data_IF_259798769573
#
_entry.id   IF_259798769573
#
_cell.length_a   1.000
_cell.length_b   1.000
_cell.length_c   1.000
_cell.angle_alpha   90.00
_cell.angle_beta   90.00
_cell.angle_gamma   90.00
#
_symmetry.space_group_name_H-M   'P 1'
#
loop_
_entity.id
_entity.type
_entity.pdbx_description
1 polymer ?
#
# COMPACT_ATOMS: atom_id res chain seq x y z
N UNK A 1 5.35 4.07 1.01
CA UNK A 1 4.71 4.89 1.68
C UNK A 1 5.31 6.71 1.58
N UNK A 2 6.37 6.82 1.79
CA UNK A 2 6.56 8.03 1.70
C UNK A 2 6.35 8.94 0.14
N UNK A 3 6.40 8.22 -1.00
CA UNK A 3 6.04 8.93 -2.25
C UNK A 3 4.41 8.77 -2.09
N UNK A 4 3.82 8.13 -1.11
CA UNK A 4 2.56 7.72 -1.35
C UNK A 4 1.96 9.07 -0.66
N UNK A 5 1.94 9.53 0.32
CA UNK A 5 1.66 10.53 1.23
C UNK A 5 2.42 11.79 0.76
N UNK A 6 3.33 12.17 -0.36
CA UNK A 6 3.93 12.75 -0.86
C UNK A 6 2.63 13.23 -2.22
N UNK A 7 2.26 12.05 -2.92
CA UNK A 7 1.38 12.39 -3.93
C UNK A 7 -0.31 12.61 -2.88
N UNK A 8 -0.61 12.25 -2.06
CA UNK A 8 -1.86 12.72 -1.28
C UNK A 8 -1.83 14.47 -0.33
N UNK A 9 -0.74 14.87 -0.33
CA UNK A 9 -0.08 15.97 0.24
C UNK A 9 -0.19 16.92 -1.32
N UNK A 10 0.33 16.56 -2.01
CA UNK A 10 0.12 17.26 -3.15
C UNK A 10 -1.51 17.51 -3.82
N UNK A 11 -2.07 16.57 -4.04
CA UNK A 11 -3.62 16.33 -4.33
C UNK A 11 -4.34 17.51 -3.63
N UNK A 12 -3.81 17.62 -2.29
CA UNK A 12 -5.03 18.26 -1.31
C UNK A 12 -4.18 19.50 -1.00
N UNK A 13 -3.42 20.16 -1.54
CA UNK A 13 -2.91 21.33 -1.71
C UNK A 13 -3.82 22.54 -2.06
N UNK A 14 -4.26 23.55 -1.42
CA UNK A 14 -5.61 24.10 -1.84
C UNK A 14 -4.70 25.53 -3.17
N UNK A 15 -4.21 24.81 -3.52
CA UNK A 15 -3.37 25.33 -4.57
C UNK A 15 -3.88 25.23 -6.28
N UNK A 16 -4.81 25.82 -6.63
CA UNK A 16 -5.58 25.65 -8.31
C UNK A 16 -4.89 24.95 -9.28
N UNK A 17 -3.37 24.81 -9.29
CA UNK A 17 -2.86 24.78 -10.07
C UNK A 17 -3.03 23.22 -11.34
N UNK A 18 -3.73 23.32 -12.40
CA UNK A 18 -3.58 22.13 -13.35
C UNK A 18 -2.38 21.34 -13.29
N UNK A 19 -1.35 21.88 -13.29
CA UNK A 19 -0.38 21.14 -13.20
C UNK A 19 0.50 20.48 -11.58
N UNK A 20 -0.01 21.01 -10.78
CA UNK A 20 0.31 20.03 -9.62
C UNK A 20 -0.68 18.44 -9.33
N UNK A 21 -2.23 18.73 -9.81
CA UNK A 21 -2.73 17.44 -10.42
C UNK A 21 -2.21 16.05 -11.04
N UNK A 22 -1.09 17.09 -12.09
CA UNK A 22 -0.75 16.03 -13.07
C UNK A 22 0.69 15.56 -12.52
N UNK A 23 1.38 16.34 -11.76
CA UNK A 23 2.16 15.69 -11.05
C UNK A 23 1.67 14.73 -9.95
N UNK A 24 0.44 15.02 -9.10
CA UNK A 24 0.23 14.10 -8.40
C UNK A 24 0.03 12.37 -8.88
N UNK A 25 -0.46 12.34 -9.89
CA UNK A 25 -1.11 11.95 -11.27
C UNK A 25 -0.07 10.62 -11.24
N UNK A 26 1.33 11.25 -11.92
CA UNK A 26 2.74 10.99 -12.19
C UNK A 26 3.21 10.25 -10.86
N UNK A 27 3.39 10.28 -9.62
CA UNK A 27 3.57 10.04 -8.61
C UNK A 27 3.06 9.02 -7.95
N UNK A 28 1.42 8.83 -7.97
CA UNK A 28 1.02 8.02 -8.03
C UNK A 28 1.13 7.03 -8.85
N UNK A 29 1.24 7.03 -9.72
CA UNK A 29 1.34 5.76 -10.68
C UNK A 29 2.60 5.38 -10.49
N UNK A 30 3.75 5.93 -10.40
CA UNK A 30 5.05 5.71 -9.83
C UNK A 30 5.20 4.52 -8.86
N UNK A 31 3.91 4.99 -7.78
CA UNK A 31 4.40 4.61 -6.52
C UNK A 31 3.42 2.87 -6.60
N UNK A 32 2.49 3.28 -7.48
CA UNK A 32 1.62 1.54 -8.14
C UNK A 32 2.81 1.01 -8.17
N UNK A 33 3.23 1.36 -9.22
CA UNK A 33 4.35 0.56 -10.35
C UNK A 33 5.63 0.18 -9.16
N UNK A 34 5.96 0.68 -8.28
CA UNK A 34 7.24 0.21 -7.29
C UNK A 34 6.52 -0.33 -6.17
N UNK A 35 5.09 -0.28 -5.74
CA UNK A 35 4.62 -1.31 -5.17
C UNK A 35 4.39 -2.55 -5.13
N UNK A 36 3.97 -2.85 -6.88
CA UNK A 36 3.43 -4.13 -7.46
C UNK A 36 5.14 -4.64 -7.75
N UNK A 37 6.15 -3.67 -7.77
CA UNK A 37 7.53 -4.67 -8.11
C UNK A 37 7.87 -4.98 -7.19
N UNK A 38 7.77 -4.21 -5.56
CA UNK A 38 8.70 -5.18 -4.88
C UNK A 38 7.59 -6.17 -3.89
N UNK A 39 6.25 -6.00 -4.57
CA UNK A 39 5.62 -7.24 -4.00
C UNK A 39 5.89 -8.01 -4.57
N UNK A 40 5.49 -7.94 -5.68
CA UNK A 40 6.10 -9.40 -6.96
C UNK A 40 7.36 -9.85 -6.98
N UNK A 41 8.75 -9.26 -6.40
CA UNK A 41 9.71 -9.53 -5.94
C UNK A 41 9.98 -10.13 -4.65
N UNK A 42 9.28 -9.74 -3.73
CA UNK A 42 8.89 -10.70 -2.49
C UNK A 42 7.63 -11.91 -2.66
N UNK A 43 6.94 -11.48 -3.12
CA UNK A 43 6.23 -13.19 -3.34
C UNK A 43 7.18 -14.05 -4.65
N UNK A 44 8.05 -13.47 -5.31
CA UNK A 44 8.65 -14.71 -6.12
C UNK A 44 9.71 -15.26 -5.01
N UNK A 45 10.88 -14.30 -4.22
CA UNK A 45 11.46 -15.01 -3.03
C UNK A 45 10.93 -15.95 -2.26
N UNK A 46 9.51 -15.75 -1.81
CA UNK A 46 9.09 -16.53 -1.18
C UNK A 46 8.73 -17.88 -1.65
N UNK A 47 7.83 -17.67 -2.84
CA UNK A 47 7.99 -19.12 -3.38
C UNK A 47 9.13 -20.01 -4.05
N UNK A 48 10.37 -19.30 -4.41
CA UNK A 48 11.39 -19.79 -4.30
C UNK A 48 12.37 -20.32 -3.27
N UNK A 49 12.63 -19.92 -2.07
CA UNK A 49 12.63 -20.46 -0.83
C UNK A 49 11.78 -20.74 0.31
N UNK A 50 10.68 -21.67 -0.33
CA UNK A 50 9.42 -22.04 0.65
C UNK A 50 9.87 -22.53 2.62
N UNK A 51 11.30 -22.62 2.53
CA UNK A 51 11.89 -22.64 4.35
C UNK A 51 12.39 -21.47 4.56
N UNK A 52 12.29 -20.31 4.21
CA UNK A 52 12.81 -18.65 4.53
C UNK A 52 11.42 -18.00 5.11
N UNK A 53 9.67 -18.68 4.98
CA UNK A 53 8.53 -17.95 5.50
C UNK A 53 8.57 -18.18 6.59
N UNK A 54 8.84 -19.81 7.67
CA UNK A 54 8.81 -20.08 9.01
C UNK A 54 9.84 -19.48 9.77
N UNK A 55 10.94 -19.24 8.91
CA UNK A 55 12.37 -18.40 9.48
C UNK A 55 12.12 -16.85 9.56
N UNK A 56 11.31 -16.34 8.82
CA UNK A 56 11.17 -14.76 8.85
C UNK A 56 10.32 -14.64 9.84
N UNK A 57 8.99 -15.02 9.77
CA UNK A 57 7.93 -15.21 11.13
C UNK A 57 8.37 -14.80 12.23
N UNK A 58 9.41 -15.59 12.17
CA UNK A 58 10.24 -15.73 13.69
C UNK A 58 11.02 -14.64 13.96
N UNK A 59 11.85 -13.83 13.13
CA UNK A 59 12.28 -12.85 13.19
C UNK A 59 11.61 -11.33 13.62
N UNK A 60 11.82 -10.67 14.17
CA UNK A 60 10.96 -9.46 15.26
C UNK A 60 11.64 -8.22 13.84
N UNK A 61 12.85 -8.44 13.39
CA UNK A 61 12.70 -6.99 12.42
C UNK A 61 12.38 -7.34 10.87
N UNK A 62 11.82 -8.34 10.72
CA UNK A 62 10.97 -8.47 9.30
C UNK A 62 9.74 -8.82 9.40
N UNK A 63 9.03 -8.85 10.49
CA UNK A 63 7.88 -9.32 11.07
C UNK A 63 7.44 -7.19 10.47
N UNK A 64 8.03 -6.45 11.55
CA UNK A 64 7.76 -5.06 11.27
C UNK A 64 7.81 -4.57 9.44
N UNK A 65 8.49 -5.26 8.45
CA UNK A 65 7.98 -5.22 7.05
C UNK A 65 6.60 -5.84 6.80
N UNK A 66 6.05 -6.83 7.19
CA UNK A 66 4.85 -7.06 7.10
C UNK A 66 4.09 -6.17 7.42
N UNK A 67 4.06 -5.00 8.32
CA UNK A 67 2.98 -3.73 8.55
C UNK A 67 3.43 -2.87 7.92
N UNK A 68 4.73 -2.92 7.09
CA UNK A 68 5.03 -2.02 5.97
C UNK A 68 3.98 -1.96 4.63
N UNK A 69 3.76 -3.16 4.64
CA UNK A 69 2.98 -3.38 3.08
C UNK A 69 1.19 -2.77 3.25
N UNK A 70 0.45 -2.96 4.24
CA UNK A 70 -0.86 -2.50 4.34
C UNK A 70 -0.69 -0.86 4.65
N UNK A 71 -0.05 -0.33 5.48
CA UNK A 71 0.27 1.02 5.28
C UNK A 71 1.20 1.97 4.55
N UNK A 72 1.27 1.17 3.00
CA UNK A 72 1.82 1.25 1.73
C UNK A 72 0.29 1.38 0.60
N UNK A 73 -0.10 0.19 1.00
CA UNK A 73 -1.60 -0.18 -0.01
C UNK A 73 -2.49 0.70 0.53
N UNK A 74 -3.04 1.55 1.87
CA UNK A 74 -3.74 2.52 2.53
C UNK A 74 -3.61 3.62 1.44
N UNK A 75 -2.14 4.15 1.46
CA UNK A 75 -2.17 5.25 0.81
C UNK A 75 -2.50 4.92 -1.04
N UNK A 76 -2.31 3.81 -1.32
CA UNK A 76 -2.73 3.77 -3.11
C UNK A 76 -4.59 3.68 -2.76
N UNK A 77 -4.85 3.19 -1.89
CA UNK A 77 -6.61 3.40 -1.79
C UNK A 77 -7.41 4.72 -1.59
N UNK A 78 -6.43 5.45 -0.73
CA UNK A 78 -7.00 6.70 -0.77
C UNK A 78 -6.71 7.77 -1.77
N UNK A 79 -5.02 7.13 -2.88
CA UNK A 79 -5.24 8.00 -4.13
C UNK A 79 -6.29 7.59 -4.75
N UNK A 80 -6.51 6.37 -4.73
CA UNK A 80 -7.65 5.52 -5.81
C UNK A 80 -8.86 6.33 -5.36
N UNK A 81 -9.20 7.11 -4.19
CA UNK A 81 -10.38 7.43 -3.84
C UNK A 81 -10.26 9.27 -4.44
N UNK A 82 -9.22 9.43 -4.21
CA UNK A 82 -8.86 11.12 -4.68
C UNK A 82 -9.04 10.86 -6.34
N UNK A 83 -8.61 10.62 -6.61
CA UNK A 83 -8.41 10.78 -8.21
C UNK A 83 -9.35 9.84 -9.15
N UNK A 84 -9.24 8.26 -8.86
CA UNK A 84 -10.44 7.52 -9.74
C UNK A 84 -11.78 7.52 -9.87
N UNK A 85 -12.11 7.95 -8.36
CA UNK A 85 -13.90 8.26 -7.62
C UNK A 85 -14.10 9.14 -8.90
N UNK A 86 -13.94 10.35 -8.63
CA UNK A 86 -14.21 10.83 -9.50
C UNK A 86 -14.48 11.21 -11.27
N UNK A 87 -13.09 10.51 -11.54
CA UNK A 87 -12.57 10.25 -12.71
C UNK A 87 -13.69 9.18 -13.89
N UNK A 88 -13.38 7.95 -12.94
CA UNK A 88 -13.81 6.64 -12.90
C UNK A 88 -14.87 6.30 -12.79
N UNK A 89 -15.79 7.17 -11.47
CA UNK A 89 -17.32 6.83 -11.16
C UNK A 89 -17.14 5.80 -10.01
N UNK A 90 -18.81 5.16 -9.81
CA UNK A 90 -18.98 4.38 -9.12
C UNK A 90 -18.16 2.84 -8.87
N UNK A 91 -17.96 2.56 -10.06
CA UNK A 91 -16.51 1.15 -10.41
C UNK A 91 -15.33 1.09 -9.32
N UNK A 92 -14.87 2.64 -9.30
CA UNK A 92 -13.82 2.83 -8.81
C UNK A 92 -13.72 3.05 -7.16
N UNK A 93 -15.02 3.48 -6.84
CA UNK A 93 -15.30 2.99 -4.86
C UNK A 93 -15.43 1.93 -4.65
N UNK A 94 -16.04 1.24 -5.84
CA UNK A 94 -15.97 -0.41 -5.45
C UNK A 94 -14.93 -1.15 -5.07
N UNK A 95 -14.11 -0.74 -5.83
CA UNK A 95 -12.77 -1.39 -6.08
C UNK A 95 -11.94 -1.12 -4.79
N UNK A 96 -11.74 0.61 -4.80
CA UNK A 96 -11.80 0.85 -3.24
C UNK A 96 -11.78 0.35 -2.06
N UNK A 97 -12.93 0.39 -2.39
CA UNK A 97 -13.73 -0.45 -1.08
C UNK A 97 -13.41 -2.34 -0.73
N UNK A 98 -13.33 -3.09 -1.56
CA UNK A 98 -12.24 -4.35 -1.54
C UNK A 98 -10.95 -3.83 -1.40
N UNK A 99 -10.37 -3.16 -1.66
CA UNK A 99 -8.73 -3.34 -1.42
C UNK A 99 -8.76 -3.08 0.45
N UNK A 100 -10.22 -1.91 0.29
CA UNK A 100 -9.79 -1.37 1.80
C UNK A 100 -9.96 -2.78 2.69
N UNK A 101 -10.88 -3.11 2.47
CA UNK A 101 -11.64 -5.12 3.43
C UNK A 101 -10.12 -5.75 3.32
N UNK A 102 -9.26 -5.84 2.40
CA UNK A 102 -7.85 -6.95 2.52
C UNK A 102 -6.98 -5.96 2.92
N UNK A 103 -6.74 -4.29 3.34
CA UNK A 103 -5.72 -3.61 3.65
C UNK A 103 -6.23 -3.75 5.51
N UNK A 104 -7.34 -4.04 5.71
CA UNK A 104 -7.99 -3.80 7.32
C UNK A 104 -7.69 -5.25 7.72
N UNK A 105 -8.03 -6.49 6.88
CA UNK A 105 -7.91 -7.57 7.37
C UNK A 105 -6.15 -8.16 7.38
N UNK A 106 -5.79 -7.22 6.16
CA UNK A 106 -4.05 -8.03 6.70
C UNK A 106 -3.27 -6.62 7.78
N UNK A 107 -3.90 -5.90 8.00
CA UNK A 107 -3.30 -5.08 9.45
C UNK A 107 -3.40 -5.64 10.40
N UNK A 108 -4.63 -6.06 10.51
CA UNK A 108 -5.59 -6.89 12.10
C UNK A 108 -4.30 -8.35 12.16
N UNK A 109 -4.88 -8.44 11.07
CA UNK A 109 -3.38 -10.17 10.87
C UNK A 109 -2.27 -9.91 11.43
N UNK A 110 -1.30 -8.65 11.32
CA UNK A 110 -0.41 -8.51 11.37
C UNK A 110 0.36 -7.61 13.08
N UNK A 111 -0.95 -7.01 13.79
CA UNK A 111 -0.80 -6.41 14.50
C UNK A 111 -1.48 -7.60 15.34
N UNK A 112 -2.18 -8.27 15.48
CA UNK A 112 -2.15 -9.63 16.32
C UNK A 112 -1.22 -10.70 16.23
N UNK A 113 -0.13 -10.35 14.98
CA UNK A 113 1.01 -12.08 15.29
C UNK A 113 2.34 -10.90 16.14
N UNK A 114 2.67 -9.62 15.45
CA UNK A 114 3.46 -9.31 16.59
C UNK A 114 3.50 -9.62 17.65
N UNK A 115 2.91 -9.24 19.12
CA UNK A 115 3.14 -9.61 20.01
C UNK A 115 3.02 -10.87 20.42
N UNK A 116 2.79 -12.04 19.31
CA UNK A 116 3.27 -13.29 19.44
C UNK A 116 4.48 -13.91 19.30
N UNK A 117 4.90 -13.00 18.60
CA UNK A 117 6.45 -13.40 17.56
C UNK A 117 7.92 -12.68 18.19
N UNK A 118 6.94 -12.09 19.79
CA UNK A 118 8.15 -10.45 20.50
C UNK A 118 8.49 -11.94 21.52
N UNK A 119 7.38 -12.80 21.95
CA UNK A 119 7.90 -13.28 23.13
C UNK A 119 8.03 -14.84 22.91
#
# INVERSE_FOLDING_TARGET
MGTGIVSILLHNLPYNGTWLYWISVVVFAFNVFLFALFSLISLARYTLFRGIWTAMLNHPTQSLFLGTFPMGLATIINMICFVCVPAWGQWAAILAWTLWWIDAAISLANNMYLPFAMY
#
